data_IF_590535966539
#
_entry.id   IF_590535966539
#
_cell.length_a   1.000
_cell.length_b   1.000
_cell.length_c   1.000
_cell.angle_alpha   90.00
_cell.angle_beta   90.00
_cell.angle_gamma   90.00
#
_symmetry.space_group_name_H-M   'P 1'
#
loop_
_entity.id
_entity.type
_entity.pdbx_description
1 polymer ?
#
# COMPACT_ATOMS: atom_id res chain seq x y z
N UNK A 1 14.91 -9.78 17.39
CA UNK A 1 13.91 -10.33 16.75
C UNK A 1 13.40 -9.25 15.47
N UNK A 2 13.42 -9.28 14.27
CA UNK A 2 12.50 -7.84 13.74
C UNK A 2 11.44 -9.52 12.66
N UNK A 3 10.17 -9.33 12.88
CA UNK A 3 9.46 -10.48 12.03
C UNK A 3 8.24 -9.50 11.25
N UNK A 4 8.02 -10.25 10.12
CA UNK A 4 6.72 -9.23 9.94
C UNK A 4 5.82 -10.44 8.57
N UNK A 5 4.60 -10.14 8.17
CA UNK A 5 3.60 -10.93 7.54
C UNK A 5 4.66 -11.23 6.17
N UNK A 6 5.70 -10.21 5.08
CA UNK A 6 6.11 -10.64 4.20
C UNK A 6 8.17 -10.29 4.48
N UNK A 7 8.41 -10.89 3.66
CA UNK A 7 9.65 -10.60 3.36
C UNK A 7 10.19 -9.00 3.08
N UNK A 8 9.40 -8.39 1.94
CA UNK A 8 9.13 -7.40 1.91
C UNK A 8 9.10 -6.51 2.69
N UNK A 9 7.75 -6.33 3.52
CA UNK A 9 8.39 -5.96 4.75
C UNK A 9 9.00 -5.66 6.07
N UNK A 10 10.04 -6.43 5.98
CA UNK A 10 10.85 -6.83 7.38
C UNK A 10 12.70 -6.23 6.25
N UNK A 11 12.73 -6.29 4.73
CA UNK A 11 13.27 -5.71 4.31
C UNK A 11 13.16 -3.96 4.13
N UNK A 12 11.94 -3.74 4.29
CA UNK A 12 11.77 -2.12 4.36
C UNK A 12 12.26 -1.53 5.83
N UNK A 13 11.82 -2.30 6.94
CA UNK A 13 12.26 -2.00 8.06
C UNK A 13 13.86 -2.08 7.96
N UNK A 14 14.51 -3.10 7.89
CA UNK A 14 16.01 -3.43 8.06
C UNK A 14 16.76 -2.18 6.88
N UNK A 15 16.10 -1.92 5.84
CA UNK A 15 17.07 -0.38 5.22
C UNK A 15 16.75 0.53 5.76
N UNK A 16 16.17 0.92 6.66
CA UNK A 16 15.40 2.18 7.60
C UNK A 16 16.51 2.05 8.88
N UNK A 17 16.62 0.38 9.08
CA UNK A 17 17.61 0.62 10.78
C UNK A 17 19.14 0.48 9.96
N UNK A 18 19.41 -0.10 8.68
CA UNK A 18 20.80 0.34 8.18
C UNK A 18 20.85 1.91 7.99
N UNK A 19 20.17 2.59 7.30
CA UNK A 19 19.88 4.12 7.54
C UNK A 19 19.79 4.96 8.81
N UNK A 20 19.67 4.50 10.03
CA UNK A 20 20.16 4.90 11.19
C UNK A 20 20.65 4.47 11.91
N UNK A 21 21.43 3.94 11.73
CA UNK A 21 22.53 3.32 12.66
C UNK A 21 23.58 3.87 11.85
N UNK A 22 23.68 3.86 10.44
CA UNK A 22 25.01 4.58 9.70
C UNK A 22 24.81 5.93 10.04
N UNK A 23 23.79 6.63 10.66
CA UNK A 23 23.70 8.07 11.38
C UNK A 23 24.43 7.76 12.88
N UNK A 24 24.45 6.87 13.16
CA UNK A 24 24.76 7.39 14.67
C UNK A 24 26.00 6.35 14.61
N UNK A 25 26.97 7.55 15.29
CA UNK A 25 28.32 6.99 15.26
C UNK A 25 28.90 5.96 16.48
N UNK A 26 27.58 5.66 17.63
CA UNK A 26 28.01 4.78 18.79
C UNK A 26 27.32 3.98 18.55
N UNK A 27 26.18 3.44 17.37
CA UNK A 27 25.81 2.03 17.42
C UNK A 27 26.50 1.32 16.39
N UNK A 28 26.85 -0.34 17.19
CA UNK A 28 27.25 -0.98 16.21
C UNK A 28 26.18 -2.47 16.12
N UNK A 29 26.09 -3.12 15.14
CA UNK A 29 25.56 -4.01 15.47
C UNK A 29 25.39 -5.20 14.11
N UNK A 30 25.27 -6.22 14.45
CA UNK A 30 25.61 -7.36 13.19
C UNK A 30 24.05 -7.41 13.13
N UNK A 31 23.62 -7.86 11.76
CA UNK A 31 22.40 -7.98 10.65
C UNK A 31 22.75 -9.20 10.28
N UNK A 32 21.67 -9.86 10.37
CA UNK A 32 20.78 -10.88 9.82
C UNK A 32 19.72 -11.53 9.28
N UNK A 33 19.91 -11.60 8.01
CA UNK A 33 18.40 -11.50 7.11
C UNK A 33 18.11 -13.14 6.86
N UNK A 34 17.58 -13.98 7.40
CA UNK A 34 17.12 -15.13 7.04
C UNK A 34 15.68 -15.53 6.57
N UNK A 35 16.04 -16.38 5.37
CA UNK A 35 14.88 -16.40 4.14
C UNK A 35 14.53 -17.76 4.05
N UNK A 36 13.58 -18.02 3.27
CA UNK A 36 12.93 -19.55 3.20
C UNK A 36 13.90 -19.63 1.80
N UNK A 37 13.68 -20.74 1.20
CA UNK A 37 13.99 -21.39 0.00
C UNK A 37 13.93 -21.05 -1.25
N UNK A 38 12.56 -20.36 -1.11
CA UNK A 38 12.30 -19.70 -2.27
C UNK A 38 12.38 -18.17 -2.43
N UNK A 39 13.31 -17.98 -1.73
CA UNK A 39 13.26 -16.31 -1.77
C UNK A 39 14.43 -15.53 -2.33
N UNK A 40 14.87 -14.96 -2.97
CA UNK A 40 16.59 -14.70 -3.28
C UNK A 40 16.56 -13.09 -1.87
N UNK A 41 17.79 -12.90 -1.36
CA UNK A 41 18.39 -12.22 -0.70
C UNK A 41 17.51 -11.01 -1.97
N UNK A 42 17.73 -9.62 -1.29
CA UNK A 42 17.77 -8.72 -1.11
C UNK A 42 19.28 -7.68 -1.50
N UNK A 43 19.55 -7.26 -2.51
CA UNK A 43 20.45 -6.34 -2.59
C UNK A 43 19.83 -4.78 -1.54
N UNK A 44 20.74 -4.62 -0.63
CA UNK A 44 20.43 -2.67 -0.15
C UNK A 44 20.82 -1.95 -0.67
N UNK A 45 20.12 -1.09 -0.74
CA UNK A 45 20.80 0.07 -1.43
C UNK A 45 21.89 0.91 -1.01
N UNK A 46 21.99 1.17 0.84
CA UNK A 46 23.01 1.86 1.62
C UNK A 46 23.90 0.78 1.96
N UNK A 47 25.36 0.97 1.77
CA UNK A 47 26.48 0.47 2.52
C UNK A 47 26.10 0.38 4.16
N UNK A 48 26.71 -0.83 4.61
CA UNK A 48 26.46 -1.41 5.86
C UNK A 48 27.79 -1.38 6.25
N UNK A 49 28.15 -0.16 6.74
CA UNK A 49 30.05 -0.56 7.56
C UNK A 49 30.00 -0.68 8.55
N UNK A 50 28.19 -0.77 10.29
CA UNK A 50 28.74 -0.75 11.16
C UNK A 50 29.02 -2.08 12.11
N UNK A 51 28.77 -2.79 11.32
CA UNK A 51 29.22 -4.34 11.74
C UNK A 51 28.46 -5.29 10.57
N UNK A 52 28.37 -6.62 10.57
CA UNK A 52 28.38 -7.71 9.69
C UNK A 52 26.59 -7.52 9.59
N UNK A 53 26.58 -7.57 7.86
CA UNK A 53 25.19 -7.95 6.90
C UNK A 53 25.30 -8.51 6.21
N UNK A 54 24.19 -9.62 6.66
CA UNK A 54 24.44 -10.94 6.04
C UNK A 54 23.14 -11.80 5.92
N UNK A 55 23.11 -12.34 5.30
CA UNK A 55 21.27 -13.31 4.18
C UNK A 55 21.81 -14.38 4.06
N UNK A 56 21.07 -15.18 4.56
CA UNK A 56 21.08 -16.71 4.78
C UNK A 56 19.92 -17.44 4.35
N UNK A 57 19.72 -18.81 3.62
CA UNK A 57 18.49 -19.04 3.38
C UNK A 57 18.37 -20.54 4.31
N UNK A 58 17.51 -20.58 4.82
CA UNK A 58 17.40 -21.54 5.90
C UNK A 58 17.08 -22.69 5.79
N UNK A 59 17.77 -23.38 4.27
CA UNK A 59 17.57 -24.42 3.95
C UNK A 59 19.35 -24.70 3.73
N UNK A 60 20.08 -23.63 3.83
CA UNK A 60 21.63 -23.54 3.24
C UNK A 60 22.23 -24.05 4.76
N UNK A 61 23.09 -24.69 4.90
CA UNK A 61 23.74 -25.54 5.75
C UNK A 61 24.73 -24.55 6.71
N UNK A 62 25.04 -24.32 7.83
CA UNK A 62 25.60 -24.48 9.29
C UNK A 62 26.23 -23.15 9.15
N UNK A 63 27.31 -22.57 8.49
CA UNK A 63 28.44 -21.88 8.76
C UNK A 63 27.70 -20.33 9.59
N UNK A 64 26.54 -19.63 8.07
CA UNK A 64 25.87 -17.89 8.89
C UNK A 64 25.49 -18.65 10.34
N UNK A 65 24.39 -19.70 10.52
CA UNK A 65 23.76 -19.83 11.35
C UNK A 65 24.34 -19.74 12.73
N UNK A 66 25.60 -20.77 12.50
CA UNK A 66 26.86 -20.94 13.59
C UNK A 66 27.69 -19.18 13.86
N UNK A 67 27.34 -18.07 12.84
CA UNK A 67 28.34 -16.69 13.20
C UNK A 67 27.24 -16.12 13.71
N UNK A 68 25.64 -16.15 13.48
CA UNK A 68 24.80 -15.36 14.02
C UNK A 68 24.07 -15.81 15.32
N UNK A 69 24.79 -17.33 15.83
CA UNK A 69 24.42 -17.78 17.01
C UNK A 69 25.97 -16.98 17.79
N UNK A 70 27.00 -17.38 17.45
CA UNK A 70 28.04 -16.65 18.49
C UNK A 70 27.72 -15.15 18.63
N UNK A 71 27.18 -14.17 17.01
CA UNK A 71 27.51 -12.59 17.55
C UNK A 71 25.95 -12.48 18.70
N UNK A 72 24.63 -13.82 18.36
CA UNK A 72 23.66 -13.63 20.06
C UNK A 72 24.46 -13.99 21.38
N UNK A 73 25.15 -14.70 21.07
CA UNK A 73 25.78 -15.11 22.49
C UNK A 73 26.99 -13.94 22.53
N UNK A 74 27.45 -13.15 22.42
CA UNK A 74 28.16 -11.58 22.26
C UNK A 74 27.31 -10.68 23.17
N UNK A 75 27.15 -10.52 24.76
CA UNK A 75 26.67 -9.50 25.16
C UNK A 75 27.24 -8.00 24.96
N UNK A 76 27.95 -8.05 24.21
CA UNK A 76 28.98 -6.50 23.92
C UNK A 76 28.26 -6.16 22.97
N UNK A 77 27.63 -6.54 21.84
CA UNK A 77 27.21 -6.96 20.63
C UNK A 77 25.79 -6.48 20.41
N UNK A 78 25.01 -5.62 19.25
CA UNK A 78 23.59 -5.77 19.03
C UNK A 78 23.71 -6.32 17.81
N UNK A 79 23.00 -7.56 18.06
CA UNK A 79 22.52 -8.42 16.94
C UNK A 79 21.31 -8.25 16.66
N UNK A 80 20.84 -8.00 15.27
CA UNK A 80 19.62 -7.98 14.86
C UNK A 80 19.68 -9.30 14.11
N UNK A 81 18.24 -10.05 14.00
CA UNK A 81 17.51 -11.06 13.05
C UNK A 81 16.58 -10.97 12.56
N UNK A 82 16.32 -10.53 11.03
CA UNK A 82 15.31 -10.58 10.16
C UNK A 82 14.62 -11.58 9.81
N UNK A 83 13.41 -12.13 9.67
CA UNK A 83 12.58 -12.86 9.10
C UNK A 83 10.89 -12.30 8.78
N UNK A 84 10.56 -13.55 7.50
CA UNK A 84 8.84 -13.27 7.69
C UNK A 84 8.56 -14.33 9.17
N UNK A 85 7.54 -14.02 10.04
CA UNK A 85 6.82 -14.12 10.86
C UNK A 85 6.76 -15.76 10.91
N UNK A 86 5.76 -16.55 9.87
CA UNK A 86 6.13 -17.91 9.63
C UNK A 86 7.30 -18.40 9.27
N UNK A 87 8.56 -18.00 9.55
CA UNK A 87 9.94 -18.83 8.97
C UNK A 87 10.71 -18.29 10.68
N UNK A 88 9.86 -17.85 11.35
CA UNK A 88 10.87 -17.68 12.41
C UNK A 88 11.20 -18.75 13.51
N UNK A 89 10.42 -19.70 13.66
CA UNK A 89 10.42 -20.71 14.12
C UNK A 89 11.66 -21.89 13.70
N UNK A 90 11.55 -21.65 12.36
CA UNK A 90 12.62 -22.98 11.86
C UNK A 90 14.20 -22.32 12.37
N UNK A 91 13.84 -20.86 12.51
CA UNK A 91 15.57 -20.54 12.84
C UNK A 91 15.66 -20.59 13.76
N UNK A 92 14.64 -20.16 14.72
CA UNK A 92 14.49 -20.92 16.59
C UNK A 92 15.30 -21.92 16.84
N UNK A 93 14.50 -23.25 15.70
CA UNK A 93 14.71 -24.55 16.15
C UNK A 93 16.71 -24.95 15.36
N UNK A 94 16.84 -23.91 14.53
CA UNK A 94 17.94 -24.26 14.20
C UNK A 94 19.01 -23.55 15.09
N UNK A 95 19.13 -22.91 15.62
CA UNK A 95 19.87 -22.50 16.53
C UNK A 95 19.87 -22.75 17.62
N UNK A 96 19.16 -23.48 18.53
CA UNK A 96 18.68 -24.01 19.87
C UNK A 96 18.74 -25.73 19.74
N UNK A 97 19.42 -26.76 18.17
CA UNK A 97 19.91 -27.87 18.59
C UNK A 97 18.41 -28.79 18.54
N UNK A 98 17.18 -28.53 18.35
CA UNK A 98 15.98 -28.85 18.22
C UNK A 98 15.60 -28.63 19.49
N UNK A 99 15.85 -27.54 20.44
CA UNK A 99 14.67 -27.26 21.24
C UNK A 99 14.91 -25.53 21.07
N UNK A 100 13.25 -24.98 20.97
CA UNK A 100 13.18 -23.76 20.74
C UNK A 100 13.11 -23.09 22.25
N UNK A 101 14.00 -22.01 21.81
CA UNK A 101 15.17 -21.56 23.13
C UNK A 101 14.82 -19.99 23.14
N UNK A 102 14.64 -19.77 24.37
CA UNK A 102 13.82 -17.85 23.92
C UNK A 102 15.91 -17.49 24.37
N UNK A 103 15.66 -16.71 23.00
CA UNK A 103 17.02 -16.31 22.44
C UNK A 103 17.22 -14.84 22.56
N UNK A 104 15.66 -14.18 22.57
CA UNK A 104 15.82 -12.69 21.72
C UNK A 104 15.33 -11.68 23.32
N UNK A 105 16.10 -10.76 23.75
CA UNK A 105 15.88 -9.49 24.49
C UNK A 105 14.49 -8.45 24.05
N UNK A 106 14.50 -8.85 22.69
CA UNK A 106 13.40 -7.85 21.85
C UNK A 106 12.95 -8.10 20.29
N UNK A 107 11.51 -8.52 20.49
CA UNK A 107 10.85 -9.03 19.33
C UNK A 107 9.80 -7.92 18.87
N UNK A 108 10.34 -7.42 17.22
CA UNK A 108 9.84 -6.34 16.87
C UNK A 108 8.66 -7.03 15.67
N UNK A 109 7.33 -6.71 16.07
CA UNK A 109 6.49 -7.37 14.53
C UNK A 109 6.39 -5.92 14.00
N UNK A 110 6.11 -6.20 12.81
CA UNK A 110 6.23 -4.73 11.84
C UNK A 110 5.02 -5.20 11.09
N UNK A 111 4.16 -4.33 10.51
CA UNK A 111 2.80 -4.93 9.52
C UNK A 111 1.89 -5.49 10.24
N UNK A 112 1.92 -5.69 11.83
CA UNK A 112 1.38 -6.37 12.42
C UNK A 112 -0.42 -6.68 12.43
N UNK A 113 -0.83 -5.58 11.75
CA UNK A 113 -2.24 -5.69 11.26
C UNK A 113 -2.83 -7.10 10.35
N UNK A 114 -1.63 -7.36 9.65
CA UNK A 114 -1.33 -8.40 8.77
C UNK A 114 -0.67 -9.67 9.51
N UNK A 115 -0.27 -9.86 10.57
CA UNK A 115 0.20 -11.02 11.03
C UNK A 115 -0.75 -11.45 11.68
N UNK A 116 -1.21 -12.75 11.46
CA UNK A 116 -2.28 -13.42 11.92
C UNK A 116 -1.43 -14.17 13.13
N UNK A 117 -2.20 -13.99 14.39
CA UNK A 117 -2.10 -14.67 15.87
C UNK A 117 -1.82 -16.17 15.91
N UNK A 118 -1.92 -17.11 15.08
CA UNK A 118 -1.40 -18.52 14.71
C UNK A 118 0.00 -17.93 14.27
N UNK A 119 0.53 -17.41 13.60
CA UNK A 119 1.68 -17.23 12.96
C UNK A 119 2.70 -15.94 14.08
N UNK A 120 1.99 -15.29 14.58
CA UNK A 120 2.67 -14.78 15.50
C UNK A 120 3.40 -15.25 16.82
N UNK A 121 2.39 -16.91 17.33
CA UNK A 121 3.19 -17.38 18.08
C UNK A 121 5.15 -18.15 17.92
N UNK A 122 4.95 -17.81 16.50
CA UNK A 122 6.43 -18.56 15.66
C UNK A 122 7.88 -17.43 15.79
N UNK A 123 7.39 -15.96 15.85
CA UNK A 123 8.23 -15.63 16.94
C UNK A 123 8.30 -15.54 18.37
N UNK A 124 6.99 -14.87 18.81
CA UNK A 124 7.52 -14.67 20.16
C UNK A 124 7.42 -16.19 21.36
N UNK A 125 7.38 -17.54 20.76
CA UNK A 125 8.21 -18.63 21.32
C UNK A 125 9.85 -18.39 21.71
N UNK A 126 10.40 -17.42 20.79
CA UNK A 126 11.94 -17.12 20.95
C UNK A 126 12.14 -16.07 21.79
N UNK A 127 10.75 -15.19 22.28
CA UNK A 127 10.97 -14.05 23.56
C UNK A 127 11.66 -14.48 24.93
N UNK A 128 12.74 -13.88 25.52
CA UNK A 128 12.76 -14.17 26.78
C UNK A 128 11.88 -13.53 27.74
N UNK A 129 11.72 -14.19 28.40
CA UNK A 129 10.89 -14.03 30.09
C UNK A 129 10.51 -12.72 30.80
N UNK A 130 11.68 -12.21 30.46
CA UNK A 130 11.84 -10.44 30.79
C UNK A 130 12.01 -9.43 29.32
N UNK A 131 11.21 -10.65 28.65
CA UNK A 131 11.78 -9.91 27.02
C UNK A 131 10.55 -8.64 26.22
N UNK A 132 11.53 -7.76 25.32
CA UNK A 132 9.96 -7.10 25.13
C UNK A 132 9.61 -7.26 23.95
N UNK A 133 8.13 -6.78 23.95
CA UNK A 133 7.72 -7.09 22.48
C UNK A 133 7.14 -5.42 22.25
N UNK A 134 7.54 -5.42 20.83
CA UNK A 134 7.01 -4.17 20.10
C UNK A 134 6.30 -4.64 18.71
N UNK A 135 4.78 -3.89 18.89
CA UNK A 135 4.09 -4.38 17.70
C UNK A 135 3.85 -2.75 17.24
N UNK A 136 4.58 -3.00 16.16
CA UNK A 136 3.95 -1.77 14.73
C UNK A 136 2.91 -2.29 13.87
N UNK A 137 1.94 -1.40 13.37
CA UNK A 137 0.68 -2.01 12.80
C UNK A 137 -0.50 -0.82 12.82
N UNK A 138 -0.59 -0.90 11.53
CA UNK A 138 -2.27 -0.06 11.64
C UNK A 138 -3.52 -0.81 11.35
N UNK A 139 -3.91 -0.61 12.36
CA UNK A 139 -5.67 -1.23 12.50
C UNK A 139 -6.53 -1.09 10.94
N UNK A 140 -6.54 0.30 10.66
CA UNK A 140 -7.05 0.33 9.59
C UNK A 140 -6.91 0.02 8.38
N UNK A 141 -5.57 -0.61 8.19
CA UNK A 141 -5.43 -1.14 7.10
C UNK A 141 -5.99 -2.74 7.18
N UNK A 142 -5.79 -3.22 5.82
CA UNK A 142 -5.52 -4.78 5.29
C UNK A 142 -5.52 -5.56 6.95
N UNK A 143 -6.85 -6.29 6.96
CA UNK A 143 -6.48 -7.45 8.27
C UNK A 143 -5.79 -8.33 7.39
N UNK A 144 -5.00 -9.60 8.39
CA UNK A 144 -4.39 -10.97 7.29
C UNK A 144 -5.67 -11.58 6.64
N UNK A 145 -5.15 -12.50 5.57
CA UNK A 145 -6.18 -12.98 4.80
C UNK A 145 -6.61 -14.31 5.29
N UNK A 146 -7.99 -14.85 6.00
CA UNK A 146 -8.21 -15.82 6.95
C UNK A 146 -8.89 -16.37 5.88
N UNK A 147 -8.39 -17.99 5.79
CA UNK A 147 -8.91 -19.02 5.11
C UNK A 147 -9.90 -19.46 5.89
N UNK A 148 -9.99 -19.28 7.29
CA UNK A 148 -11.98 -19.88 7.51
C UNK A 148 -12.36 -18.88 8.38
N UNK A 149 -13.41 -18.78 8.41
CA UNK A 149 -14.22 -17.89 9.24
C UNK A 149 -14.15 -18.15 10.99
N UNK A 150 -13.60 -17.41 11.83
CA UNK A 150 -13.96 -17.78 13.28
C UNK A 150 -14.99 -18.13 13.67
N UNK A 151 -14.50 -19.07 14.80
CA UNK A 151 -15.47 -19.73 15.50
C UNK A 151 -16.53 -18.08 16.28
N UNK A 152 -17.97 -18.60 16.40
CA UNK A 152 -18.81 -17.11 17.43
C UNK A 152 -17.77 -17.06 18.58
N UNK A 153 -17.20 -16.15 18.91
CA UNK A 153 -17.06 -15.45 20.44
C UNK A 153 -15.32 -15.78 20.51
N UNK A 154 -14.90 -16.05 19.51
CA UNK A 154 -13.66 -16.57 19.52
C UNK A 154 -12.59 -15.91 18.24
N UNK A 155 -13.89 -14.60 17.22
CA UNK A 155 -13.00 -13.93 16.20
C UNK A 155 -11.22 -13.20 16.53
N UNK A 156 -11.09 -13.26 17.65
CA UNK A 156 -9.80 -12.40 18.03
C UNK A 156 -8.47 -13.60 17.94
N UNK A 157 -8.74 -14.76 18.14
CA UNK A 157 -7.79 -15.88 18.26
C UNK A 157 -7.68 -16.28 16.27
N UNK A 158 -8.38 -15.87 15.43
CA UNK A 158 -7.81 -15.93 14.30
C UNK A 158 -7.91 -14.54 13.53
N UNK A 159 -7.69 -13.50 14.02
CA UNK A 159 -7.47 -12.28 13.70
C UNK A 159 -5.78 -11.56 13.70
N UNK A 160 -5.80 -10.39 13.45
CA UNK A 160 -4.57 -10.12 13.67
C UNK A 160 -3.73 -10.18 15.04
N UNK A 161 -2.34 -10.22 15.36
CA UNK A 161 -1.97 -10.11 16.83
C UNK A 161 -2.17 -8.92 17.38
N UNK A 162 -1.66 -7.94 16.42
CA UNK A 162 -2.26 -6.65 16.78
C UNK A 162 -3.70 -6.36 17.83
N UNK A 163 -5.22 -6.92 16.89
CA UNK A 163 -6.25 -6.58 17.31
C UNK A 163 -6.24 -7.55 18.44
N UNK A 164 -5.64 -8.83 18.44
CA UNK A 164 -5.44 -9.88 19.56
C UNK A 164 -5.35 -8.92 21.08
N UNK A 165 -4.27 -8.55 21.07
CA UNK A 165 -3.38 -8.09 22.06
C UNK A 165 -4.20 -6.77 22.88
N UNK A 166 -4.69 -5.76 21.84
CA UNK A 166 -5.36 -4.37 22.16
C UNK A 166 -6.92 -5.39 22.91
N UNK A 167 -7.81 -6.11 21.68
CA UNK A 167 -8.94 -6.46 22.75
C UNK A 167 -9.03 -7.54 23.65
N UNK A 168 -8.17 -8.19 23.79
CA UNK A 168 -8.06 -9.12 25.02
C UNK A 168 -7.25 -8.90 26.22
N UNK A 169 -6.08 -7.87 25.80
CA UNK A 169 -5.56 -7.52 26.82
C UNK A 169 -5.10 -5.93 27.34
N UNK A 170 -6.27 -5.38 26.06
CA UNK A 170 -6.21 -3.26 26.60
C UNK A 170 -5.13 -3.17 26.76
N UNK A 171 -3.67 -3.39 25.90
CA UNK A 171 -2.35 -3.10 25.49
C UNK A 171 -2.75 -1.61 25.04
N UNK A 172 -1.58 -0.48 25.49
CA UNK A 172 -2.24 0.72 25.47
C UNK A 172 -1.47 0.78 24.12
N UNK A 173 -1.96 1.84 22.83
CA UNK A 173 -0.93 1.93 21.76
C UNK A 173 -1.00 3.39 21.50
N UNK A 174 0.60 3.61 21.63
CA UNK A 174 0.65 4.91 21.04
C UNK A 174 0.74 5.12 19.44
N UNK A 175 -0.18 6.32 19.10
CA UNK A 175 -0.22 6.46 17.54
C UNK A 175 0.94 7.26 17.27
N UNK A 176 1.05 7.32 15.90
CA UNK A 176 2.32 8.26 15.02
C UNK A 176 1.23 9.49 15.06
N UNK A 177 1.50 10.51 15.12
CA UNK A 177 0.42 11.66 14.89
C UNK A 177 1.50 12.68 13.69
N UNK A 178 2.15 12.30 12.86
CA UNK A 178 3.11 12.92 12.08
C UNK A 178 2.74 12.11 10.36
N UNK A 179 2.17 12.49 9.46
CA UNK A 179 2.41 11.71 7.90
C UNK A 179 3.47 12.58 7.12
N UNK A 180 4.36 11.89 6.99
CA UNK A 180 5.76 12.16 5.91
C UNK A 180 5.31 11.99 4.82
N UNK A 181 4.19 11.40 4.50
CA UNK A 181 3.97 11.14 2.69
C UNK A 181 2.68 11.96 2.03
N UNK A 182 1.76 11.91 2.35
CA UNK A 182 0.99 12.68 2.01
C UNK A 182 0.06 13.78 2.40
N UNK A 183 -0.45 14.96 1.24
CA UNK A 183 -0.89 16.34 1.96
C UNK A 183 -1.78 16.25 2.53
N UNK A 184 -2.34 17.81 2.98
CA UNK A 184 -3.24 17.55 4.00
C UNK A 184 -4.33 17.04 3.65
N UNK A 185 -4.62 17.27 2.32
CA UNK A 185 -6.09 16.36 2.34
C UNK A 185 -6.81 15.15 1.92
N UNK A 186 -5.10 14.19 1.66
CA UNK A 186 -5.46 12.89 1.92
C UNK A 186 -5.14 12.90 3.17
N UNK A 187 -4.28 13.42 3.90
CA UNK A 187 -4.72 13.28 5.54
C UNK A 187 -5.75 13.58 6.89
N UNK A 188 -6.57 14.59 5.79
CA UNK A 188 -7.86 15.03 6.65
C UNK A 188 -8.65 13.79 6.15
N UNK A 189 -8.51 13.10 4.87
CA UNK A 189 -9.34 11.94 5.01
C UNK A 189 -8.99 10.86 5.67
N UNK A 190 -7.98 10.57 6.07
CA UNK A 190 -7.17 9.41 6.92
C UNK A 190 -8.30 9.86 8.72
N UNK A 191 -7.82 11.13 8.89
CA UNK A 191 -9.28 11.57 9.58
C UNK A 191 -10.62 11.05 9.82
N UNK A 192 -10.85 11.72 8.69
CA UNK A 192 -12.33 11.46 8.80
C UNK A 192 -12.85 9.43 8.57
N UNK A 193 -12.20 8.80 8.56
CA UNK A 193 -12.24 7.28 8.52
C UNK A 193 -11.98 6.51 9.79
N UNK A 194 -11.48 7.55 10.61
CA UNK A 194 -11.11 7.09 12.17
C UNK A 194 -9.77 7.28 12.84
N UNK A 195 -8.88 8.02 11.97
CA UNK A 195 -7.08 7.99 12.47
C UNK A 195 -7.90 9.39 13.44
N UNK A 196 -6.33 9.58 14.37
CA UNK A 196 -6.99 10.76 15.43
C UNK A 196 -7.00 11.87 14.53
N UNK A 197 -7.21 12.70 15.35
CA UNK A 197 -7.53 14.08 15.10
C UNK A 197 -6.53 15.25 14.66
N UNK A 198 -5.46 14.41 15.78
CA UNK A 198 -4.09 15.18 15.85
C UNK A 198 -2.92 14.20 14.87
N UNK A 199 -3.22 13.67 13.82
CA UNK A 199 -3.06 13.01 12.55
C UNK A 199 -2.53 14.57 12.02
N UNK A 200 -1.12 14.71 11.84
CA UNK A 200 -1.03 16.10 10.56
C UNK A 200 -0.39 15.40 9.16
N UNK A 201 -0.02 16.42 8.43
CA UNK A 201 0.54 16.32 7.47
C UNK A 201 2.16 17.21 7.58
N UNK A 202 3.00 16.68 7.54
CA UNK A 202 4.48 17.10 7.78
C UNK A 202 4.37 18.04 6.39
N UNK A 203 4.00 17.79 5.78
CA UNK A 203 4.03 18.57 4.10
C UNK A 203 2.60 18.55 3.88
N UNK A 204 2.42 19.79 3.96
CA UNK A 204 0.58 19.93 3.77
C UNK A 204 0.31 20.14 2.37
N UNK A 205 1.37 20.84 1.97
CA UNK A 205 1.36 21.24 0.61
C UNK A 205 2.04 20.81 -0.70
N UNK A 206 2.06 19.56 -0.09
CA UNK A 206 2.59 18.65 -1.56
C UNK A 206 1.20 19.17 -2.51
N UNK A 207 1.93 18.95 -3.85
CA UNK A 207 1.13 18.74 -4.86
C UNK A 207 2.16 18.67 -6.35
N UNK A 208 1.34 18.12 -7.20
CA UNK A 208 1.84 17.64 -8.68
C UNK A 208 2.20 19.04 -9.31
N UNK A 209 3.69 18.99 -9.84
CA UNK A 209 3.91 19.94 -10.68
C UNK A 209 3.75 19.79 -12.38
N UNK A 210 3.18 20.81 -13.04
CA UNK A 210 3.05 20.65 -14.30
C UNK A 210 4.36 21.18 -15.22
N UNK A 211 5.05 20.27 -16.09
CA UNK A 211 5.76 21.28 -16.68
C UNK A 211 5.41 21.62 -18.44
N UNK A 212 4.14 21.00 -18.63
CA UNK A 212 3.60 21.19 -19.62
C UNK A 212 2.19 21.40 -19.53
N UNK A 213 1.57 22.23 -20.44
CA UNK A 213 -0.07 22.40 -20.03
C UNK A 213 -1.04 21.36 -20.51
N UNK A 214 -1.88 20.82 -19.57
CA UNK A 214 -2.76 19.70 -19.49
C UNK A 214 -3.13 19.65 -20.79
N UNK A 215 -3.87 20.68 -21.15
CA UNK A 215 -4.45 21.03 -22.93
C UNK A 215 -3.97 20.70 -23.88
N UNK A 216 -2.41 20.63 -23.87
CA UNK A 216 -1.38 20.18 -24.85
C UNK A 216 -1.34 18.34 -24.99
N UNK A 217 -1.71 17.56 -23.70
CA UNK A 217 -1.67 16.06 -23.28
C UNK A 217 -2.80 15.94 -23.73
N UNK A 218 -3.98 16.83 -23.71
CA UNK A 218 -5.40 16.00 -23.91
C UNK A 218 -5.86 16.52 -25.28
N UNK A 219 -4.80 17.41 -25.96
CA UNK A 219 -5.05 17.37 -27.39
C UNK A 219 -4.54 15.90 -28.05
N UNK A 220 -3.34 15.64 -27.75
CA UNK A 220 -2.47 14.87 -27.98
C UNK A 220 -2.80 12.79 -27.73
N UNK A 221 -3.82 12.72 -27.19
CA UNK A 221 -3.89 11.77 -26.66
C UNK A 221 -4.43 10.42 -27.60
N UNK A 222 -3.97 9.49 -28.15
CA UNK A 222 -3.78 8.17 -29.16
C UNK A 222 -5.53 7.98 -29.30
N UNK A 223 -5.32 7.38 -30.43
CA UNK A 223 -6.57 7.25 -31.30
C UNK A 223 -7.28 6.14 -30.33
N UNK A 224 -8.70 6.36 -30.24
CA UNK A 224 -9.50 4.91 -29.32
C UNK A 224 -9.13 5.17 -28.02
N UNK A 225 -8.67 5.94 -27.23
CA UNK A 225 -8.79 6.64 -25.98
C UNK A 225 -10.09 7.49 -25.94
N UNK A 226 -10.32 7.76 -25.10
CA UNK A 226 -11.50 8.39 -24.92
C UNK A 226 -11.24 9.44 -23.98
N UNK A 227 -11.93 10.76 -24.82
CA UNK A 227 -11.78 12.24 -24.32
C UNK A 227 -12.75 13.01 -23.61
N UNK A 228 -12.83 13.90 -23.02
CA UNK A 228 -13.86 14.91 -22.30
C UNK A 228 -13.09 15.65 -21.70
N UNK A 229 -14.03 16.46 -21.54
CA UNK A 229 -13.59 17.95 -20.72
C UNK A 229 -13.55 17.67 -19.25
N UNK A 230 -13.82 16.86 -19.03
CA UNK A 230 -13.05 16.90 -17.38
C UNK A 230 -11.99 16.07 -17.07
N UNK A 231 -11.17 15.88 -17.86
CA UNK A 231 -9.63 15.64 -18.26
C UNK A 231 -8.99 16.84 -17.32
N UNK A 232 -8.85 17.83 -18.19
CA UNK A 232 -8.42 18.94 -17.24
C UNK A 232 -8.57 19.28 -15.38
N UNK A 233 -9.97 19.23 -15.62
CA UNK A 233 -10.84 19.12 -13.68
C UNK A 233 -10.02 18.05 -12.81
N UNK A 234 -9.98 16.98 -13.81
CA UNK A 234 -9.38 15.42 -12.88
C UNK A 234 -8.10 15.86 -12.17
N UNK A 235 -7.23 16.71 -13.42
CA UNK A 235 -5.67 16.54 -13.11
C UNK A 235 -5.35 17.88 -12.71
N UNK A 236 -5.88 19.05 -12.48
CA UNK A 236 -5.77 20.23 -11.91
C UNK A 236 -5.14 20.08 -10.54
N UNK A 237 -3.95 20.36 -10.47
CA UNK A 237 -2.99 20.30 -9.20
C UNK A 237 -3.76 20.52 -7.93
N UNK A 238 -4.59 21.48 -7.64
CA UNK A 238 -5.01 22.17 -6.61
C UNK A 238 -6.57 20.91 -6.79
N UNK A 239 -7.26 20.30 -6.89
CA UNK A 239 -7.79 19.36 -6.83
C UNK A 239 -7.15 18.15 -6.32
N UNK A 240 -6.27 17.71 -4.60
CA UNK A 240 -5.93 16.26 -4.60
C UNK A 240 -6.33 15.24 -4.51
N UNK A 241 -8.27 15.21 -4.39
CA UNK A 241 -8.85 14.16 -3.87
C UNK A 241 -9.88 14.27 -4.86
N UNK A 242 -10.28 13.52 -5.52
CA UNK A 242 -11.11 13.23 -6.66
C UNK A 242 -11.46 11.84 -7.00
N UNK A 243 -13.42 12.03 -7.11
CA UNK A 243 -13.87 10.72 -7.73
C UNK A 243 -14.38 11.08 -9.19
N UNK A 244 -14.47 10.36 -10.33
CA UNK A 244 -14.61 9.96 -11.55
C UNK A 244 -15.63 9.28 -11.13
N UNK A 245 -17.05 9.30 -11.50
CA UNK A 245 -18.21 8.45 -11.89
C UNK A 245 -18.70 8.53 -13.30
N UNK A 246 -18.95 7.76 -13.75
CA UNK A 246 -19.52 7.16 -15.02
C UNK A 246 -20.16 6.33 -15.56
N UNK A 247 -21.32 5.96 -16.27
CA UNK A 247 -22.42 5.21 -16.84
C UNK A 247 -21.53 3.95 -17.60
N UNK A 248 -21.60 2.95 -16.36
CA UNK A 248 -20.95 1.49 -17.11
C UNK A 248 -21.80 0.79 -15.70
N UNK A 249 -22.94 0.06 -16.18
CA UNK A 249 -23.81 -0.91 -15.49
C UNK A 249 -23.70 -2.09 -15.60
N UNK A 250 -22.74 -2.72 -16.60
CA UNK A 250 -22.90 -4.26 -17.26
C UNK A 250 -21.36 -4.60 -16.97
N UNK A 251 -20.70 -3.94 -16.01
CA UNK A 251 -18.97 -4.45 -15.86
C UNK A 251 -19.53 -5.33 -14.79
N UNK A 252 -18.54 -6.51 -14.61
CA UNK A 252 -18.99 -7.90 -13.63
C UNK A 252 -17.54 -7.46 -12.76
N UNK A 253 -15.96 -8.02 -13.25
CA UNK A 253 -15.05 -7.44 -12.43
C UNK A 253 -14.33 -6.83 -13.22
N UNK A 254 -13.96 -6.40 -14.22
CA UNK A 254 -13.47 -5.70 -15.22
C UNK A 254 -14.21 -4.93 -16.10
N UNK A 255 -13.55 -3.80 -16.25
CA UNK A 255 -14.61 -2.72 -17.10
C UNK A 255 -13.80 -2.22 -18.11
N UNK A 256 -14.21 -2.35 -19.52
CA UNK A 256 -13.07 -2.03 -20.67
C UNK A 256 -13.00 -0.55 -20.57
N UNK A 257 -14.14 0.07 -20.52
CA UNK A 257 -14.14 1.67 -20.33
C UNK A 257 -13.42 2.46 -19.25
N UNK A 258 -13.46 1.58 -18.17
CA UNK A 258 -12.60 1.88 -17.00
C UNK A 258 -11.05 2.21 -17.32
N UNK A 259 -10.78 1.01 -18.03
CA UNK A 259 -9.56 1.00 -18.41
C UNK A 259 -8.92 1.71 -19.19
N UNK A 260 -9.45 1.93 -20.56
CA UNK A 260 -9.81 3.01 -21.38
C UNK A 260 -9.37 4.77 -20.73
N UNK A 261 -9.95 4.87 -20.12
CA UNK A 261 -10.13 5.77 -19.14
C UNK A 261 -8.96 6.32 -18.35
N UNK A 262 -8.64 5.21 -17.22
CA UNK A 262 -7.35 4.92 -16.64
C UNK A 262 -5.87 5.43 -17.91
N UNK A 263 -6.24 5.06 -18.99
CA UNK A 263 -5.17 5.20 -19.61
C UNK A 263 -5.00 6.28 -20.45
N UNK A 264 -6.23 6.86 -20.56
CA UNK A 264 -6.23 8.26 -21.12
C UNK A 264 -5.47 9.58 -19.77
N UNK A 265 -5.95 9.57 -18.68
CA UNK A 265 -5.50 10.02 -17.50
C UNK A 265 -3.90 10.00 -17.58
N UNK A 266 -3.35 8.35 -17.20
CA UNK A 266 -1.95 8.10 -17.51
C UNK A 266 -0.97 8.94 -18.58
N UNK A 267 -1.96 8.71 -19.78
CA UNK A 267 -1.40 9.56 -21.37
C UNK A 267 -0.83 10.76 -20.58
N UNK A 268 -2.18 11.97 -20.42
CA UNK A 268 -1.95 13.11 -19.65
C UNK A 268 -1.08 13.38 -18.42
N UNK A 269 -1.15 12.73 -17.62
CA UNK A 269 -0.19 12.53 -16.59
C UNK A 269 1.23 12.86 -17.18
N UNK A 270 1.40 11.51 -17.99
CA UNK A 270 2.73 11.42 -18.53
C UNK A 270 3.86 12.37 -19.15
N UNK A 271 2.73 13.30 -19.99
CA UNK A 271 3.28 14.44 -21.13
C UNK A 271 3.25 15.43 -20.35
N UNK A 272 2.51 15.95 -18.70
CA UNK A 272 2.35 17.06 -18.12
C UNK A 272 3.21 17.13 -17.05
N UNK A 273 3.27 15.98 -16.29
CA UNK A 273 3.53 16.10 -14.54
C UNK A 273 5.61 16.05 -14.93
N UNK A 274 5.49 16.65 -13.70
CA UNK A 274 7.44 16.55 -13.47
C UNK A 274 7.52 15.56 -12.79
N UNK A 275 9.01 15.00 -12.56
CA UNK A 275 8.97 14.01 -12.04
C UNK A 275 9.82 13.90 -10.28
N UNK A 276 9.28 15.28 -10.02
CA UNK A 276 9.38 15.79 -8.27
C UNK A 276 8.05 16.77 -8.59
N UNK A 277 7.37 16.94 -7.24
CA UNK A 277 6.65 17.30 -6.48
C UNK A 277 6.83 18.56 -5.90
N UNK A 278 6.06 19.42 -6.01
CA UNK A 278 5.86 20.80 -5.24
C UNK A 278 5.76 20.12 -3.37
N UNK A 279 6.24 21.16 -2.36
CA UNK A 279 6.31 21.21 -1.21
C UNK A 279 6.47 19.85 -0.45
N UNK A 280 7.68 19.29 -1.11
CA UNK A 280 8.40 18.17 -0.12
C UNK A 280 10.14 18.65 -0.09
N UNK A 281 10.46 19.62 -0.50
CA UNK A 281 11.79 19.91 -0.94
C UNK A 281 12.00 18.66 -1.95
N UNK A 282 12.87 18.82 -3.09
CA UNK A 282 13.17 18.29 -3.94
C UNK A 282 13.95 18.81 -5.41
N UNK A 283 14.71 18.07 -6.03
CA UNK A 283 15.42 18.38 -6.85
C UNK A 283 15.06 19.48 -8.14
N UNK A 284 15.39 19.75 -9.10
CA UNK A 284 14.41 20.85 -10.19
C UNK A 284 13.78 19.83 -10.61
N UNK A 285 12.52 20.29 -11.40
CA UNK A 285 11.46 20.28 -12.16
C UNK A 285 12.24 19.61 -13.24
N UNK A 286 11.47 18.33 -13.66
CA UNK A 286 12.15 17.83 -15.37
C UNK A 286 11.20 16.89 -15.82
N UNK A 287 11.24 16.82 -16.84
CA UNK A 287 10.07 15.26 -17.49
C UNK A 287 10.89 14.07 -17.06
N UNK A 288 9.61 13.31 -16.67
CA UNK A 288 10.09 12.26 -15.92
C UNK A 288 10.57 10.72 -16.73
N UNK A 289 11.86 10.53 -16.25
CA UNK A 289 12.00 9.28 -17.13
C UNK A 289 11.08 8.19 -17.18
N UNK A 290 10.70 6.89 -18.05
CA UNK A 290 9.92 5.91 -17.86
C UNK A 290 9.98 5.33 -16.53
N UNK A 291 11.33 5.05 -15.60
CA UNK A 291 10.95 4.50 -14.55
C UNK A 291 10.62 5.46 -14.05
N UNK A 292 11.19 6.74 -13.43
CA UNK A 292 10.75 7.44 -12.33
C UNK A 292 8.95 7.45 -12.92
N UNK A 293 8.58 7.48 -14.02
CA UNK A 293 7.30 8.16 -13.79
C UNK A 293 6.40 6.62 -13.48
N UNK A 294 6.70 5.36 -13.99
CA UNK A 294 6.25 4.35 -13.58
C UNK A 294 6.47 4.12 -11.93
N UNK A 295 7.76 4.08 -11.73
CA UNK A 295 8.17 3.90 -10.29
C UNK A 295 7.75 5.05 -9.08
N UNK A 296 7.68 6.37 -9.10
CA UNK A 296 7.64 7.45 -8.70
C UNK A 296 6.01 8.34 -9.05
N UNK A 297 5.72 8.56 -9.96
CA UNK A 297 5.01 9.49 -10.40
C UNK A 297 3.30 8.84 -10.19
N UNK A 298 3.55 7.68 -10.58
CA UNK A 298 2.14 7.21 -11.18
C UNK A 298 1.80 5.77 -10.49
N UNK A 299 0.51 5.26 -9.45
CA UNK A 299 0.21 3.80 -9.38
C UNK A 299 -1.19 3.63 -9.34
N UNK A 300 -1.61 2.47 -9.84
CA UNK A 300 -3.11 2.36 -10.53
C UNK A 300 -3.43 1.23 -9.48
N UNK A 301 -4.57 1.34 -9.25
CA UNK A 301 -4.89 0.35 -7.63
C UNK A 301 -6.48 -0.05 -8.15
N UNK A 302 -6.53 -2.23 -7.80
CA UNK A 302 -7.95 -2.16 -8.29
C UNK A 302 -8.38 -3.42 -7.35
N UNK A 303 -9.49 -3.64 -6.77
CA UNK A 303 -10.11 -4.34 -6.13
C UNK A 303 -10.05 -5.57 -6.79
N UNK A 304 -9.71 -6.22 -8.22
CA UNK A 304 -9.72 -7.15 -8.93
C UNK A 304 -8.75 -7.17 -9.79
N UNK A 305 -8.46 -8.36 -10.28
CA UNK A 305 -7.16 -9.10 -10.71
C UNK A 305 -7.49 -8.89 -12.25
N UNK A 306 -9.18 -9.22 -12.69
CA UNK A 306 -9.41 -9.38 -13.93
C UNK A 306 -9.52 -7.46 -14.44
N UNK A 307 -9.47 -6.89 -13.69
CA UNK A 307 -9.50 -5.38 -13.83
C UNK A 307 -8.10 -4.83 -14.18
N UNK A 308 -7.40 -5.85 -13.42
CA UNK A 308 -5.49 -5.44 -13.10
C UNK A 308 -5.09 -5.74 -14.63
N UNK A 309 -5.15 -6.77 -15.07
CA UNK A 309 -4.84 -7.49 -16.41
C UNK A 309 -5.50 -6.70 -17.32
N UNK A 310 -6.47 -6.26 -17.64
CA UNK A 310 -7.20 -5.24 -18.58
C UNK A 310 -6.95 -3.95 -18.62
N UNK A 311 -6.43 -3.30 -17.75
CA UNK A 311 -5.79 -2.12 -17.24
C UNK A 311 -4.15 -2.25 -17.59
N UNK A 312 -3.60 -3.11 -17.37
CA UNK A 312 -2.18 -3.74 -18.06
C UNK A 312 -1.91 -3.41 -19.30
N UNK A 313 -3.20 -4.17 -19.66
CA UNK A 313 -3.15 -4.27 -21.49
C UNK A 313 -3.29 -3.38 -22.21
N UNK A 314 -4.01 -2.40 -21.75
CA UNK A 314 -4.35 -1.19 -22.23
C UNK A 314 -3.21 -0.53 -22.22
N UNK A 315 -2.35 0.37 -21.33
CA UNK A 315 -1.14 0.67 -20.73
C UNK A 315 0.15 0.59 -21.87
N UNK A 316 0.12 -1.13 -22.01
CA UNK A 316 0.95 -1.71 -22.93
C UNK A 316 0.72 -1.37 -23.97
N UNK A 317 -0.08 -1.35 -24.65
CA UNK A 317 -1.30 -0.57 -26.12
C UNK A 317 -0.50 0.72 -26.12
N UNK A 318 -0.75 1.66 -25.51
CA UNK A 318 -0.52 2.85 -25.38
C UNK A 318 0.79 3.62 -25.12
N UNK A 319 1.80 2.77 -24.20
CA UNK A 319 2.88 2.72 -24.22
C UNK A 319 4.34 1.47 -24.95
N UNK A 320 4.04 1.43 -26.09
CA UNK A 320 4.63 0.04 -26.27
C UNK A 320 6.13 0.90 -26.62
N UNK A 321 6.60 1.64 -26.11
CA UNK A 321 8.59 2.02 -26.22
C UNK A 321 8.70 1.40 -24.50
N UNK A 322 8.06 1.67 -23.78
CA UNK A 322 8.20 1.22 -22.09
C UNK A 322 8.40 0.14 -21.87
N UNK A 323 9.55 -0.38 -21.10
CA UNK A 323 9.49 -1.67 -20.07
C UNK A 323 8.27 -2.19 -19.83
N UNK A 324 7.80 -3.35 -20.46
CA UNK A 324 6.69 -4.15 -19.84
C UNK A 324 6.86 -4.40 -18.49
N UNK A 325 7.27 -4.29 -17.28
CA UNK A 325 8.02 -4.72 -16.19
C UNK A 325 7.40 -3.46 -15.32
N UNK A 326 7.77 -2.53 -15.54
CA UNK A 326 7.55 -1.18 -15.37
C UNK A 326 6.18 -0.71 -15.20
N UNK A 327 5.22 -1.09 -16.32
CA UNK A 327 3.85 -1.32 -16.37
C UNK A 327 3.40 -1.91 -15.50
N UNK A 328 3.61 -3.06 -15.72
CA UNK A 328 3.54 -4.22 -14.67
C UNK A 328 3.46 -4.54 -12.63
N UNK A 329 4.22 -3.59 -12.96
CA UNK A 329 4.63 -3.37 -11.07
C UNK A 329 4.06 -1.97 -10.46
N UNK A 330 3.13 -0.74 -11.69
CA UNK A 330 2.94 0.27 -11.18
C UNK A 330 1.05 -0.33 -11.18
N UNK A 331 0.78 -1.11 -11.66
CA UNK A 331 -0.43 -1.60 -11.69
C UNK A 331 -0.89 -3.19 -10.63
N UNK A 332 -1.28 -2.54 -9.08
CA UNK A 332 -1.93 -3.99 -8.73
C UNK A 332 -3.08 -4.16 -7.80
N UNK A 333 -3.74 -4.79 -7.28
CA UNK A 333 -4.53 -5.17 -6.37
C UNK A 333 -4.08 -4.31 -5.39
N UNK A 334 -4.98 -3.58 -4.23
CA UNK A 334 -5.10 -3.11 -2.90
C UNK A 334 -4.18 -3.77 -2.44
N UNK A 335 -4.43 -4.84 -2.05
CA UNK A 335 -3.64 -6.01 -1.10
C UNK A 335 -2.15 -5.63 -1.32
N UNK A 336 -1.38 -5.98 -2.90
CA UNK A 336 -0.10 -6.27 -3.14
C UNK A 336 0.49 -4.84 -3.09
N UNK A 337 -0.36 -3.92 -3.79
CA UNK A 337 -0.04 -2.61 -3.27
C UNK A 337 0.80 -1.69 -2.03
N UNK A 338 0.17 -2.38 -0.89
CA UNK A 338 0.62 -2.04 0.42
C UNK A 338 1.84 -1.84 0.65
N UNK A 339 2.44 -0.85 1.14
CA UNK A 339 3.58 -0.71 1.56
C UNK A 339 4.34 0.96 0.34
N UNK A 340 3.71 0.35 -0.96
CA UNK A 340 4.17 1.54 -2.10
C UNK A 340 3.52 2.91 -1.63
N UNK A 341 4.03 3.95 -2.40
CA UNK A 341 3.69 4.93 -2.43
C UNK A 341 4.10 5.83 -4.05
N UNK A 342 2.97 6.25 -4.08
CA UNK A 342 3.04 7.16 -5.28
C UNK A 342 2.71 9.05 -5.60
N UNK A 343 3.00 9.30 -6.32
CA UNK A 343 2.79 10.79 -6.86
C UNK A 343 1.25 10.85 -6.72
N UNK A 344 0.88 10.18 -7.53
CA UNK A 344 -0.93 10.21 -7.90
C UNK A 344 -0.73 8.73 -7.78
N UNK A 345 -2.06 8.35 -7.20
CA UNK A 345 -2.57 7.02 -7.27
C UNK A 345 -4.01 7.35 -8.30
N UNK A 346 -4.16 6.31 -9.16
CA UNK A 346 -5.83 5.93 -10.04
C UNK A 346 -6.19 4.45 -9.31
N UNK A 347 -7.30 4.81 -8.87
CA UNK A 347 -8.16 3.51 -8.41
C UNK A 347 -9.59 3.62 -9.10
N UNK A 348 -9.50 2.10 -9.39
CA UNK A 348 -10.16 1.82 -10.85
C UNK A 348 -11.31 0.64 -10.33
N UNK A 349 -12.48 0.43 -10.43
CA UNK A 349 -13.24 -0.43 -9.55
C UNK A 349 -13.82 -1.56 -10.65
N UNK A 350 -14.03 -1.01 -11.76
CA UNK A 350 -14.41 -1.92 -13.16
C UNK A 350 -15.46 -2.85 -12.28
N UNK A 351 -16.53 -2.55 -11.84
CA UNK A 351 -17.84 -3.62 -11.49
C UNK A 351 -18.89 -2.18 -11.38
N UNK A 352 -19.76 -2.68 -12.23
CA UNK A 352 -20.64 -1.83 -11.98
C UNK A 352 -22.29 -2.47 -12.53
N UNK A 353 -22.29 -3.75 -12.64
CA UNK A 353 -23.42 -4.79 -12.54
C UNK A 353 -23.85 -4.83 -11.16
N UNK A 354 -25.20 -4.56 -10.86
CA UNK A 354 -25.80 -4.51 -10.03
C UNK A 354 -26.38 -5.71 -9.08
N UNK A 355 -26.27 -6.90 -10.00
CA UNK A 355 -25.84 -8.10 -8.18
C UNK A 355 -24.26 -8.60 -8.55
N UNK A 356 -23.28 -8.16 -9.51
CA UNK A 356 -22.07 -8.40 -8.62
C UNK A 356 -21.76 -7.58 -7.85
N UNK A 357 -22.49 -6.32 -8.25
CA UNK A 357 -22.09 -5.04 -6.74
C UNK A 357 -22.37 -5.40 -4.95
N UNK A 358 -23.67 -6.23 -5.58
CA UNK A 358 -24.62 -6.74 -3.79
C UNK A 358 -24.14 -8.45 -3.76
N UNK A 359 -23.61 -8.81 -4.76
CA UNK A 359 -22.88 -10.05 -3.58
C UNK A 359 -21.70 -10.25 -3.45
N UNK A 360 -20.56 -8.55 -3.94
CA UNK A 360 -19.21 -8.67 -3.55
C UNK A 360 -18.98 -7.77 -2.40
N UNK A 361 -20.45 -7.23 -2.01
CA UNK A 361 -20.61 -5.47 -1.37
C UNK A 361 -19.81 -5.17 0.20
N UNK A 362 -19.32 -6.48 0.59
CA UNK A 362 -18.57 -6.53 2.31
C UNK A 362 -16.67 -6.44 1.54
N UNK A 363 -16.76 -6.98 0.25
CA UNK A 363 -15.33 -6.56 -0.55
C UNK A 363 -15.10 -5.92 -0.78
N UNK A 364 -15.95 -5.01 -1.53
CA UNK A 364 -16.03 -3.70 -2.40
C UNK A 364 -15.31 -2.14 -1.47
N UNK A 365 -16.73 -2.69 -0.26
CA UNK A 365 -16.96 -1.23 0.24
C UNK A 365 -16.36 -1.52 1.89
N UNK A 366 -15.30 -2.57 1.97
CA UNK A 366 -14.01 -2.32 2.85
C UNK A 366 -13.57 -1.24 3.24
N UNK A 367 -13.54 -0.93 4.50
CA UNK A 367 -12.69 0.05 5.01
C UNK A 367 -11.49 0.61 5.23
N UNK A 368 -10.78 -0.63 5.20
CA UNK A 368 -9.30 -1.02 4.82
C UNK A 368 -9.11 -1.13 3.52
N UNK A 369 -10.10 -1.52 2.50
CA UNK A 369 -9.32 -1.44 1.17
C UNK A 369 -9.28 0.00 0.41
N UNK A 370 -10.39 0.58 0.86
CA UNK A 370 -10.46 2.21 0.38
C UNK A 370 -9.51 3.28 1.08
N UNK A 371 -8.73 2.86 2.59
CA UNK A 371 -7.98 3.77 3.07
C UNK A 371 -6.61 3.40 2.61
N UNK A 372 -6.48 2.16 2.40
CA UNK A 372 -4.98 1.97 1.83
C UNK A 372 -4.87 2.36 0.21
N UNK A 373 -5.85 2.19 -0.57
CA UNK A 373 -6.08 2.79 -1.99
C UNK A 373 -5.50 4.10 -1.72
N UNK A 374 -6.14 5.15 -1.41
CA UNK A 374 -6.39 6.53 -0.95
C UNK A 374 -4.62 6.84 -0.56
N UNK A 375 -4.71 5.92 0.62
CA UNK A 375 -3.35 7.03 1.76
C UNK A 375 -2.30 6.26 0.74
N UNK A 376 -1.92 5.84 -0.59
CA UNK A 376 -0.96 5.62 -0.85
C UNK A 376 -0.47 6.37 -2.05
N UNK A 377 -1.48 7.33 -1.71
CA UNK A 377 -0.97 8.45 -2.82
C UNK A 377 -0.21 9.63 -1.79
N UNK A 378 0.97 10.62 -2.52
CA UNK A 378 1.22 11.91 -2.00
C UNK A 378 1.14 13.14 -2.03
N UNK A 379 0.58 13.08 -3.87
CA UNK A 379 -0.07 14.57 -3.92
C UNK A 379 -0.96 14.54 -5.08
N UNK A 380 -1.92 13.21 -5.21
CA UNK A 380 -3.20 12.89 -5.79
C UNK A 380 -3.79 12.21 -5.56
N UNK A 381 -4.95 11.81 -5.59
CA UNK A 381 -5.83 10.55 -5.40
C UNK A 381 -7.36 10.79 -6.67
N UNK A 382 -6.90 9.86 -7.57
CA UNK A 382 -8.22 9.77 -8.38
C UNK A 382 -8.79 8.41 -8.06
N UNK A 383 -10.40 8.57 -7.50
CA UNK A 383 -10.95 6.97 -8.14
C UNK A 383 -12.17 7.32 -8.78
N UNK A 384 -11.73 6.15 -9.49
CA UNK A 384 -12.99 5.88 -11.02
C UNK A 384 -13.63 4.49 -10.63
N UNK A 385 -14.90 5.19 -10.46
CA UNK A 385 -15.94 4.31 -10.48
C UNK A 385 -17.24 4.40 -11.05
N UNK A 386 -18.41 3.54 -11.43
CA UNK A 386 -19.63 3.39 -11.87
C UNK A 386 -20.83 4.25 -11.14
N UNK A 387 -21.59 4.78 -11.85
CA UNK A 387 -22.69 5.75 -11.11
C UNK A 387 -23.20 4.31 -9.95
N UNK A 388 -23.49 3.48 -10.35
CA UNK A 388 -24.54 1.72 -9.46
C UNK A 388 -23.78 1.47 -8.42
N UNK A 389 -22.40 1.24 -8.50
CA UNK A 389 -21.26 0.91 -7.24
C UNK A 389 -21.32 2.27 -6.10
N UNK A 390 -21.45 3.60 -6.95
CA UNK A 390 -21.28 4.82 -6.35
C UNK A 390 -22.96 4.62 -5.06
N UNK A 391 -23.73 4.38 -5.38
CA UNK A 391 -24.94 4.32 -5.43
C UNK A 391 -25.52 3.14 -4.63
N UNK A 392 -24.68 2.33 -4.62
CA UNK A 392 -25.60 1.19 -3.99
C UNK A 392 -25.45 0.91 -2.71
N UNK A 393 -26.27 0.68 -1.96
CA UNK A 393 -26.61 0.70 -0.28
C UNK A 393 -26.50 -0.89 0.51
N UNK A 394 -25.54 -1.34 0.80
CA UNK A 394 -25.18 -2.77 0.97
C UNK A 394 -26.13 -3.15 2.09
N UNK A 395 -26.64 -3.77 1.97
CA UNK A 395 -27.47 -5.21 2.66
C UNK A 395 -27.04 -5.94 3.49
N UNK A 396 -25.99 -6.58 3.60
CA UNK A 396 -25.47 -6.98 4.75
C UNK A 396 -24.94 -6.12 6.03
N UNK A 397 -25.11 -6.22 7.12
CA UNK A 397 -25.21 -5.27 8.38
C UNK A 397 -23.15 -5.12 8.29
N UNK A 398 -22.32 -5.96 8.24
CA UNK A 398 -21.00 -6.06 8.80
C UNK A 398 -20.94 -4.78 7.19
N UNK A 399 -20.88 -4.88 6.09
CA UNK A 399 -20.69 -4.18 4.62
C UNK A 399 -21.14 -2.92 4.73
N UNK A 400 -22.09 -2.65 5.27
CA UNK A 400 -23.05 -1.35 5.61
C UNK A 400 -22.44 -0.77 6.90
N UNK A 401 -21.86 -0.90 7.86
CA UNK A 401 -20.52 -0.24 8.62
C UNK A 401 -19.45 0.05 7.96
N UNK A 402 -18.60 -0.47 7.39
CA UNK A 402 -17.42 -0.45 6.51
C UNK A 402 -17.64 0.85 5.64
N UNK A 403 -19.09 0.64 4.72
CA UNK A 403 -18.76 1.39 3.73
C UNK A 403 -18.99 3.03 3.65
N UNK A 404 -18.70 3.36 5.11
CA UNK A 404 -18.92 4.52 5.68
C UNK A 404 -17.27 5.32 5.33
N UNK A 405 -16.53 4.40 4.99
CA UNK A 405 -15.40 5.03 4.58
C UNK A 405 -14.99 5.19 3.20
N UNK A 406 -15.90 4.69 2.01
CA UNK A 406 -15.87 5.24 0.68
C UNK A 406 -17.21 6.13 0.43
N UNK A 407 -18.32 6.17 1.23
CA UNK A 407 -19.49 6.98 0.92
C UNK A 407 -19.00 8.22 1.88
N UNK A 408 -18.52 8.41 2.43
CA UNK A 408 -17.70 9.57 3.34
C UNK A 408 -16.99 10.23 2.70
N UNK A 409 -15.86 9.38 1.53
CA UNK A 409 -14.92 9.76 0.87
C UNK A 409 -15.97 10.48 -0.72
N UNK A 410 -16.96 9.40 -1.02
CA UNK A 410 -17.66 10.02 -2.20
C UNK A 410 -18.08 11.87 -2.08
N UNK A 411 -19.19 11.74 -1.05
CA UNK A 411 -20.07 12.48 -0.58
C UNK A 411 -20.02 13.38 0.36
N UNK A 412 -19.81 12.89 1.39
CA UNK A 412 -18.91 14.01 2.38
C UNK A 412 -17.71 14.81 2.16
N UNK A 413 -16.55 13.84 1.82
CA UNK A 413 -15.42 14.36 1.25
C UNK A 413 -15.08 15.15 0.51
N UNK A 414 -15.62 14.34 -0.66
CA UNK A 414 -15.51 15.50 -2.26
C UNK A 414 -17.08 15.82 -2.38
N UNK A 415 -16.80 17.07 -1.39
CA UNK A 415 -18.46 17.71 -1.04
C UNK A 415 -18.52 18.76 -2.32
N UNK A 416 -18.09 19.13 -3.77
CA UNK A 416 -18.23 20.37 -4.92
C UNK A 416 -18.44 18.49 -5.95
N UNK A 417 -19.00 19.61 -6.82
CA UNK A 417 -19.25 18.56 -7.96
C UNK A 417 -19.38 19.44 -9.27
N UNK A 418 -19.31 18.42 -10.46
CA UNK A 418 -19.51 19.00 -11.72
C UNK A 418 -19.73 17.65 -13.12
N UNK A 419 -20.72 18.20 -13.39
CA UNK A 419 -21.30 17.16 -14.41
C UNK A 419 -20.51 17.37 -15.84
N UNK A 420 -20.49 16.66 -16.47
CA UNK A 420 -19.71 16.06 -17.71
C UNK A 420 -20.07 14.71 -18.56
N UNK A 421 -19.74 14.51 -19.71
CA UNK A 421 -19.33 13.61 -20.57
C UNK A 421 -17.80 12.97 -20.90
N UNK A 422 -18.16 11.64 -20.79
CA UNK A 422 -16.97 10.73 -21.61
C UNK A 422 -17.39 10.35 -22.99
N UNK A 423 -16.52 10.64 -24.11
CA UNK A 423 -16.65 10.37 -25.48
C UNK A 423 -15.98 8.95 -25.98
N UNK A 424 -16.01 7.70 -26.33
CA UNK A 424 -15.62 6.74 -26.98
C UNK A 424 -15.80 7.19 -28.10
N UNK A 425 -14.66 7.73 -28.90
CA UNK A 425 -15.37 8.27 -30.31
C UNK A 425 -16.44 8.81 -30.11
N UNK A 426 -17.64 8.43 -30.98
CA UNK A 426 -19.06 9.13 -31.33
C UNK A 426 -20.36 8.87 -30.04
N UNK A 427 -19.99 7.80 -29.08
CA UNK A 427 -20.81 7.62 -28.02
C UNK A 427 -20.11 8.33 -26.71
N UNK A 428 -21.15 9.62 -26.60
CA UNK A 428 -20.79 9.70 -25.16
C UNK A 428 -21.76 9.01 -23.66
N UNK A 429 -21.03 8.85 -22.95
CA UNK A 429 -21.30 8.28 -21.72
C UNK A 429 -21.13 9.35 -20.82
N UNK A 430 -22.63 9.46 -19.70
CA UNK A 430 -22.59 10.69 -18.51
C UNK A 430 -21.43 10.43 -17.58
N UNK A 431 -21.16 11.26 -16.85
CA UNK A 431 -19.90 11.71 -16.30
C UNK A 431 -19.77 12.68 -15.39
N UNK A 432 -19.34 12.15 -13.78
CA UNK A 432 -19.80 13.59 -12.85
C UNK A 432 -18.18 13.20 -12.19
N UNK A 433 -17.64 14.37 -12.15
CA UNK A 433 -16.63 14.24 -10.82
C UNK A 433 -16.79 15.04 -9.41
N UNK A 434 -16.41 14.33 -8.78
CA UNK A 434 -16.49 15.21 -7.37
C UNK A 434 -15.41 15.62 -6.48
N UNK A 435 -15.19 16.37 -6.07
CA UNK A 435 -13.93 17.06 -5.53
C UNK A 435 -13.80 17.74 -4.31
N UNK A 436 -13.09 17.92 -3.33
CA UNK A 436 -12.65 18.60 -2.04
C UNK A 436 -12.07 19.81 -2.58
#
# INVERSE_FOLDING_TARGET
MIAGPTYKAVEELIERIIIAIANDASCLADIFIAYSSSQRPKNFSHPYTKGRLASFNLRDREQLADECYASLSDRNKITIVATASMQAWKFAERLTNNCVGQVFDTIIIDESSQVQVTTAISPLATLREQGRLVIAGDHLQMPPIMALEPPVGAEYLVGSIQRYLIERFQIVSCALEENYRSNEDIVAYARSIGYRSSLASVFPHISLHLIAPLDTAISSLPQGLPTSTLWKEILEPSRKVVTLLHDDDLSSQSSRSEAKIVAGLVWCLRNSVSGEIDGRGGGAHHPPTPKEFWEKCIGIVTPHRAQRALVVRELKRIFPSNPPELIDNAVDTVEKFQGGERHTILVTYGVGDGDVIAGEEAFLMQLERTNVAVSRAMAKCVVIMPFSLAGHVPQDKKALKTAHALKGYLFEFCNKEQDGQILFGQKGKKAKIRYR
#
